data_IF_536899403532
#
_entry.id   IF_536899403532
#
_cell.length_a   1.000
_cell.length_b   1.000
_cell.length_c   1.000
_cell.angle_alpha   90.00
_cell.angle_beta   90.00
_cell.angle_gamma   90.00
#
_symmetry.space_group_name_H-M   'P 1'
#
loop_
_entity.id
_entity.type
_entity.pdbx_description
1 polymer ?
#
# COMPACT_ATOMS: atom_id res chain seq x y z
N UNK A 1 -0.75 -10.04 -21.88
CA UNK A 1 -0.80 -8.30 -20.54
C UNK A 1 -1.27 -9.43 -19.06
N UNK A 2 -0.57 -8.92 -18.06
CA UNK A 2 -1.16 -9.15 -16.78
C UNK A 2 -2.13 -8.88 -16.10
N UNK A 3 -2.84 -9.86 -15.14
CA UNK A 3 -4.25 -9.50 -14.58
C UNK A 3 -3.69 -9.12 -13.25
N UNK A 4 -4.36 -8.24 -13.05
CA UNK A 4 -4.28 -7.79 -11.09
C UNK A 4 -5.93 -7.40 -10.86
N UNK A 5 -6.35 -8.41 -9.99
CA UNK A 5 -6.90 -8.07 -9.33
C UNK A 5 -7.02 -7.48 -7.40
N UNK A 6 -7.91 -6.40 -7.63
CA UNK A 6 -7.64 -5.77 -6.67
C UNK A 6 -8.81 -5.11 -6.43
N UNK A 7 -8.68 -3.95 -4.92
CA UNK A 7 -9.50 -3.31 -4.40
C UNK A 7 -9.35 -2.21 -3.75
N UNK A 8 -9.50 -1.04 -4.31
CA UNK A 8 -9.49 0.23 -4.61
C UNK A 8 -8.77 0.63 -2.60
N UNK A 9 -9.54 0.28 -1.36
CA UNK A 9 -9.33 0.86 0.11
C UNK A 9 -8.58 -0.44 0.48
N UNK A 10 -8.11 -1.48 0.10
CA UNK A 10 -7.07 -2.42 0.54
C UNK A 10 -5.60 -1.75 0.28
N UNK A 11 -5.31 -1.36 1.70
CA UNK A 11 -3.59 -0.89 1.90
C UNK A 11 -2.71 -2.30 1.07
N UNK A 12 -3.00 -3.00 0.86
CA UNK A 12 -2.13 -4.34 0.19
C UNK A 12 -2.25 -3.97 -1.42
N UNK A 13 -3.68 -4.07 -1.49
CA UNK A 13 -4.07 -3.50 -3.38
C UNK A 13 -3.58 -2.39 -3.78
N UNK A 14 -3.37 -1.51 -2.67
CA UNK A 14 -2.44 -0.09 -2.93
C UNK A 14 -1.00 0.10 -3.23
N UNK A 15 -0.34 -1.08 -2.18
CA UNK A 15 0.95 -1.44 -2.63
C UNK A 15 1.28 -1.68 -4.21
N UNK A 16 0.65 -2.81 -4.47
CA UNK A 16 1.08 -3.52 -5.30
C UNK A 16 0.58 -2.23 -7.18
N UNK A 17 -0.68 -1.53 -6.98
CA UNK A 17 -1.10 -0.41 -7.43
C UNK A 17 0.11 0.43 -7.81
N UNK A 18 0.80 1.18 -6.86
CA UNK A 18 1.94 1.84 -6.64
C UNK A 18 2.84 1.56 -7.15
N UNK A 19 3.13 0.44 -7.32
CA UNK A 19 4.39 -0.56 -7.70
C UNK A 19 4.32 -0.33 -9.72
N UNK A 20 3.08 -1.00 -9.58
CA UNK A 20 2.76 -1.39 -11.83
C UNK A 20 2.66 0.37 -11.73
N UNK A 21 2.63 1.04 -11.40
CA UNK A 21 2.85 2.72 -11.57
C UNK A 21 4.31 3.53 -11.74
N UNK A 22 5.00 2.88 -10.63
CA UNK A 22 6.16 3.45 -11.23
C UNK A 22 7.55 2.46 -11.89
N UNK A 23 6.73 1.51 -11.83
CA UNK A 23 7.48 0.78 -12.64
C UNK A 23 6.73 0.75 -14.52
N UNK A 24 6.09 1.73 -14.72
CA UNK A 24 5.13 1.53 -15.63
C UNK A 24 4.69 0.38 -16.29
N UNK A 25 4.36 -0.69 -15.55
CA UNK A 25 3.68 -1.54 -15.72
C UNK A 25 2.40 -1.66 -16.23
N UNK A 26 1.68 -2.00 -17.19
CA UNK A 26 0.32 -1.96 -17.51
C UNK A 26 -0.35 -3.44 -17.71
N UNK A 27 -1.40 -3.34 -16.74
CA UNK A 27 -1.91 -4.60 -16.73
C UNK A 27 -3.56 -4.51 -16.80
N UNK A 28 -4.52 -5.69 -17.06
CA UNK A 28 -5.83 -5.61 -17.16
C UNK A 28 -5.78 -5.39 -15.34
N UNK A 29 -6.85 -4.62 -15.00
CA UNK A 29 -7.27 -3.90 -13.41
C UNK A 29 -8.70 -4.62 -13.49
N UNK A 30 -8.83 -5.58 -12.40
CA UNK A 30 -10.04 -6.28 -12.21
C UNK A 30 -10.27 -5.87 -10.87
N UNK A 31 -11.08 -4.50 -10.73
CA UNK A 31 -11.25 -4.46 -9.28
C UNK A 31 -12.79 -5.59 -8.62
N UNK A 32 -12.93 -5.64 -7.79
CA UNK A 32 -13.11 -6.86 -6.92
C UNK A 32 -14.20 -6.13 -5.79
N UNK A 33 -15.28 -7.12 -5.79
CA UNK A 33 -16.11 -6.82 -3.91
C UNK A 33 -15.34 -8.12 -3.42
N UNK A 34 -15.13 -7.75 -2.04
CA UNK A 34 -14.50 -8.77 -0.98
C UNK A 34 -15.21 -9.47 -0.51
N UNK A 35 -16.63 -9.20 -0.73
CA UNK A 35 -17.92 -10.20 -0.27
C UNK A 35 -17.93 -11.21 -1.08
N UNK A 36 -17.90 -10.65 -2.44
CA UNK A 36 -18.34 -11.37 -3.41
C UNK A 36 -17.08 -11.75 -4.81
N UNK A 37 -16.05 -12.05 -4.30
CA UNK A 37 -14.93 -12.45 -5.35
C UNK A 37 -15.33 -13.38 -6.07
N UNK A 38 -14.90 -13.29 -7.74
CA UNK A 38 -14.78 -13.82 -8.59
C UNK A 38 -14.28 -15.00 -8.74
N UNK A 39 -15.19 -16.16 -9.29
CA UNK A 39 -15.03 -17.17 -8.96
C UNK A 39 -13.06 -17.72 -10.14
N UNK A 40 -13.26 -16.95 -10.85
CA UNK A 40 -11.53 -17.02 -11.61
C UNK A 40 -9.81 -16.60 -10.72
N UNK A 41 -11.01 -15.62 -10.03
CA UNK A 41 -9.65 -15.35 -8.67
C UNK A 41 -9.13 -16.49 -7.73
N UNK A 42 -10.59 -16.82 -6.82
CA UNK A 42 -10.56 -17.78 -6.01
C UNK A 42 -9.83 -19.23 -6.76
N UNK A 43 -9.80 -19.69 -8.22
CA UNK A 43 -9.09 -20.39 -8.78
C UNK A 43 -7.42 -20.65 -8.82
N UNK A 44 -7.33 -19.17 -9.09
CA UNK A 44 -5.67 -19.00 -8.95
C UNK A 44 -5.21 -18.43 -7.46
N UNK A 45 -5.72 -18.43 -6.46
CA UNK A 45 -5.44 -17.69 -5.40
C UNK A 45 -6.80 -18.19 -4.43
N UNK A 46 -6.47 -19.51 -3.55
CA UNK A 46 -7.38 -19.88 -2.82
C UNK A 46 -6.78 -19.11 -1.40
N UNK A 47 -5.90 -18.24 -1.32
CA UNK A 47 -6.06 -17.56 0.05
C UNK A 47 -7.14 -16.42 0.14
N UNK A 48 -8.05 -16.12 -1.33
CA UNK A 48 -9.10 -15.09 -1.41
C UNK A 48 -9.23 -13.80 -1.09
N UNK A 49 -7.96 -13.60 -0.61
CA UNK A 49 -7.05 -12.16 -0.70
C UNK A 49 -6.81 -10.97 -1.49
N UNK A 50 -6.59 -9.84 -1.67
CA UNK A 50 -6.04 -8.54 -2.60
C UNK A 50 -4.76 -8.86 -2.22
N UNK A 51 -3.94 -8.00 -2.77
CA UNK A 51 -3.76 -8.29 -4.36
C UNK A 51 -3.42 -9.49 -4.99
N UNK A 52 -4.25 -9.76 -6.08
CA UNK A 52 -3.95 -11.22 -6.92
C UNK A 52 -3.24 -10.24 -7.84
N UNK A 53 -1.69 -10.97 -8.41
CA UNK A 53 -1.20 -10.55 -10.07
C UNK A 53 -0.85 -11.86 -10.54
N UNK A 54 -1.66 -12.15 -11.89
CA UNK A 54 -1.06 -13.21 -12.82
C UNK A 54 -0.36 -12.48 -13.87
N UNK A 55 0.81 -13.12 -14.30
CA UNK A 55 1.38 -12.80 -15.08
C UNK A 55 1.17 -13.28 -16.43
N UNK A 56 1.85 -13.21 -17.44
CA UNK A 56 1.69 -13.68 -18.78
C UNK A 56 1.96 -14.93 -19.16
N UNK A 57 3.16 -15.46 -18.21
CA UNK A 57 3.78 -16.78 -18.41
C UNK A 57 2.81 -17.59 -17.61
N UNK A 58 1.79 -17.28 -16.49
CA UNK A 58 0.89 -18.33 -16.11
C UNK A 58 1.47 -18.31 -14.47
N UNK A 59 2.62 -17.34 -14.14
CA UNK A 59 3.20 -17.27 -12.63
C UNK A 59 1.65 -16.05 -11.68
N UNK A 60 1.83 -16.64 -10.61
CA UNK A 60 0.93 -16.31 -9.72
C UNK A 60 1.68 -15.15 -8.65
N UNK A 61 1.15 -14.17 -8.08
CA UNK A 61 1.91 -13.69 -7.59
C UNK A 61 0.70 -12.87 -6.59
N UNK A 62 0.60 -13.52 -5.14
CA UNK A 62 -0.44 -13.02 -4.59
C UNK A 62 -0.21 -12.40 -3.23
N UNK A 63 1.32 -12.24 -2.71
CA UNK A 63 1.74 -11.35 -1.66
C UNK A 63 2.08 -9.54 -2.38
N UNK A 64 1.48 -8.58 -1.65
CA UNK A 64 1.64 -7.24 -2.04
C UNK A 64 3.00 -6.91 -2.26
N UNK A 65 4.37 -7.55 -1.18
CA UNK A 65 5.57 -7.15 -1.49
C UNK A 65 6.23 -7.97 -1.98
N UNK A 66 5.57 -9.10 -2.64
CA UNK A 66 6.59 -9.75 -4.13
C UNK A 66 6.00 -9.36 -5.12
N UNK A 67 4.57 -8.50 -5.28
CA UNK A 67 4.19 -7.73 -6.30
C UNK A 67 5.44 -6.35 -6.40
N UNK A 68 5.90 -5.82 -5.41
CA UNK A 68 6.75 -4.67 -5.60
C UNK A 68 8.40 -4.80 -5.98
N UNK A 69 8.87 -6.11 -5.20
CA UNK A 69 9.67 -6.83 -5.64
C UNK A 69 10.45 -7.33 -6.82
N UNK A 70 9.42 -8.04 -7.50
CA UNK A 70 8.94 -8.27 -9.09
C UNK A 70 8.97 -7.29 -10.02
N UNK A 71 8.11 -6.17 -9.45
CA UNK A 71 8.40 -4.51 -10.17
C UNK A 71 9.63 -4.31 -10.20
N UNK A 72 10.57 -3.79 -9.08
CA UNK A 72 11.80 -3.36 -8.75
C UNK A 72 12.82 -4.25 -9.89
N UNK A 73 12.77 -5.46 -10.09
CA UNK A 73 13.42 -6.68 -10.74
C UNK A 73 13.25 -6.72 -12.09
N UNK A 74 12.01 -6.43 -12.42
CA UNK A 74 12.04 -6.53 -13.94
C UNK A 74 11.65 -4.91 -14.45
N UNK A 75 11.66 -3.77 -13.86
CA UNK A 75 11.75 -2.54 -14.83
C UNK A 75 12.57 -1.71 -13.68
N UNK A 76 14.09 -1.84 -13.72
CA UNK A 76 14.87 -1.50 -12.86
C UNK A 76 15.03 -0.12 -13.08
N UNK A 77 14.78 0.17 -14.53
CA UNK A 77 15.10 1.71 -15.41
C UNK A 77 13.81 2.58 -14.65
N UNK A 78 12.62 1.56 -14.44
CA UNK A 78 11.69 2.94 -14.09
C UNK A 78 11.40 2.90 -12.35
N UNK A 79 11.37 1.33 -11.63
CA UNK A 79 11.61 2.00 -10.48
C UNK A 79 12.73 1.43 -10.26
N UNK A 80 13.56 1.77 -9.19
CA UNK A 80 14.89 1.75 -9.02
C UNK A 80 14.96 1.50 -7.73
N UNK A 81 15.54 0.60 -6.39
CA UNK A 81 15.46 0.15 -5.52
C UNK A 81 16.79 1.03 -4.78
N UNK A 82 16.87 2.86 -4.50
CA UNK A 82 18.00 3.71 -4.15
C UNK A 82 19.13 2.79 -2.83
N UNK A 83 17.98 2.21 -1.95
CA UNK A 83 18.83 1.96 -0.65
C UNK A 83 19.42 0.75 -0.52
N UNK A 84 20.60 1.62 0.40
CA UNK A 84 21.52 0.86 0.64
C UNK A 84 21.64 -0.47 1.33
N UNK A 85 22.59 -1.18 1.86
CA UNK A 85 22.47 -2.55 2.57
C UNK A 85 21.62 -2.49 3.97
N UNK A 86 22.24 -1.40 4.53
CA UNK A 86 21.45 -1.19 5.88
C UNK A 86 19.74 -0.57 6.19
N UNK A 87 19.80 0.22 5.06
CA UNK A 87 18.54 0.94 4.81
C UNK A 87 17.53 -0.02 4.27
N UNK A 88 17.84 -1.05 3.68
CA UNK A 88 17.27 -2.35 2.95
C UNK A 88 17.10 -3.09 4.28
N UNK A 89 17.78 -3.57 4.95
CA UNK A 89 17.44 -4.43 6.22
C UNK A 89 16.32 -2.98 7.20
N UNK A 90 16.55 -1.55 7.39
CA UNK A 90 15.68 -1.32 8.11
C UNK A 90 14.53 -1.11 7.41
N UNK A 91 14.12 -1.18 6.07
CA UNK A 91 12.66 -1.42 5.18
C UNK A 91 12.37 -2.91 5.67
N UNK A 92 12.90 -3.49 5.60
CA UNK A 92 12.27 -5.29 5.91
C UNK A 92 11.67 -5.41 7.08
N UNK A 93 12.39 -4.50 8.60
CA UNK A 93 11.91 -4.95 9.31
C UNK A 93 10.85 -3.70 9.87
N UNK A 94 10.80 -2.26 9.31
CA UNK A 94 9.69 -1.92 9.15
C UNK A 94 8.23 -1.79 8.24
N UNK A 95 8.80 -2.82 7.29
CA UNK A 95 7.54 -3.68 6.73
C UNK A 95 6.98 -4.59 7.48
N UNK A 96 7.59 -5.49 8.16
CA UNK A 96 7.29 -6.57 9.03
C UNK A 96 6.59 -5.82 10.09
N UNK A 97 6.92 -5.22 10.46
CA UNK A 97 6.42 -4.24 11.69
C UNK A 97 4.81 -3.32 11.52
N UNK A 98 4.63 -3.02 10.18
CA UNK A 98 3.68 -2.51 9.79
C UNK A 98 2.51 -3.95 9.48
N UNK A 99 2.99 -4.65 8.94
CA UNK A 99 1.86 -5.66 8.43
C UNK A 99 1.23 -6.23 9.97
N UNK A 100 2.47 -6.49 10.56
CA UNK A 100 1.76 -7.11 11.51
C UNK A 100 1.12 -6.51 13.16
N UNK A 101 2.57 -5.54 13.58
CA UNK A 101 1.87 -4.59 14.65
C UNK A 101 1.12 -3.58 14.59
N UNK A 102 1.21 -2.95 13.41
CA UNK A 102 1.14 -1.75 13.07
C UNK A 102 -0.65 -1.63 12.45
N UNK A 103 -0.54 -3.09 11.61
CA UNK A 103 -2.33 -3.07 11.18
C UNK A 103 -3.03 -3.61 11.82
N UNK A 104 -2.23 -4.25 12.79
CA UNK A 104 -3.42 -5.12 14.63
C UNK A 104 -3.88 -3.96 14.97
N UNK A 105 -2.78 -2.57 15.01
CA UNK A 105 -3.15 -1.93 16.19
C UNK A 105 -4.26 -0.73 15.35
N UNK A 106 -4.01 -0.43 13.92
CA UNK A 106 -4.73 0.53 13.42
C UNK A 106 -6.73 -0.47 13.16
N UNK A 107 -6.61 -1.50 13.07
CA UNK A 107 -7.69 -2.15 12.49
C UNK A 107 -8.83 -1.86 14.03
N UNK A 108 -7.92 -1.73 15.21
CA UNK A 108 -8.82 -1.98 15.93
C UNK A 108 -9.10 -0.67 16.62
N UNK A 109 -7.83 0.65 16.34
CA UNK A 109 -8.44 1.82 16.25
C UNK A 109 -9.47 1.85 15.38
N UNK A 110 -9.17 1.99 14.02
CA UNK A 110 -10.20 2.33 13.22
C UNK A 110 -11.52 1.79 13.20
N UNK A 111 -11.63 0.30 13.50
CA UNK A 111 -13.12 -0.14 13.72
C UNK A 111 -12.65 -1.24 14.99
N UNK A 112 -13.09 0.06 16.16
CA UNK A 112 -13.39 -0.81 17.60
C UNK A 112 -14.47 -1.18 17.44
N UNK A 113 -15.27 -0.72 17.15
CA UNK A 113 -16.84 -1.37 17.24
C UNK A 113 -17.15 -3.32 16.58
N UNK A 114 -16.04 -3.18 16.02
CA UNK A 114 -16.37 -5.18 15.24
C UNK A 114 -15.32 -5.80 16.56
N UNK A 115 -14.82 -5.66 17.59
CA UNK A 115 -14.22 -5.83 18.48
C UNK A 115 -14.42 -5.92 19.74
N UNK A 116 -14.98 -6.84 20.75
CA UNK A 116 -15.24 -6.87 21.95
C UNK A 116 -13.78 -6.31 22.99
N UNK A 117 -14.13 -5.67 23.86
CA UNK A 117 -13.19 -5.03 25.40
C UNK A 117 -12.40 -4.02 24.34
N UNK A 118 -12.01 -3.42 23.65
CA UNK A 118 -11.55 -2.91 22.86
C UNK A 118 -11.13 -1.43 23.51
N UNK A 119 -10.21 -0.79 23.64
CA UNK A 119 -9.81 0.69 23.90
C UNK A 119 -9.31 1.05 22.41
N UNK A 120 -9.84 1.54 21.98
CA UNK A 120 -8.96 2.39 20.62
C UNK A 120 -8.11 3.45 21.06
N UNK A 121 -8.38 4.26 22.03
CA UNK A 121 -7.03 5.41 22.49
C UNK A 121 -5.87 4.29 22.12
N UNK A 122 -5.83 3.57 22.95
CA UNK A 122 -4.32 2.46 23.29
C UNK A 122 -4.14 2.04 22.24
N UNK A 123 -4.95 1.99 21.39
CA UNK A 123 -4.49 1.00 19.61
C UNK A 123 -4.27 2.35 18.72
N UNK A 124 -4.50 3.48 18.69
CA UNK A 124 -4.12 4.82 18.53
C UNK A 124 -2.90 5.08 19.46
N UNK A 125 -2.35 5.13 20.34
CA UNK A 125 -1.22 5.61 21.00
C UNK A 125 -0.62 4.46 20.35
N UNK A 126 -0.30 3.74 20.43
CA UNK A 126 0.36 2.30 19.58
C UNK A 126 1.02 2.34 18.19
N UNK A 127 -0.21 2.90 17.68
CA UNK A 127 0.19 3.23 15.87
C UNK A 127 1.28 4.51 16.10
N UNK A 128 1.03 5.67 17.11
CA UNK A 128 1.66 6.67 17.37
C UNK A 128 2.86 6.55 17.34
N UNK A 129 3.30 5.27 18.71
CA UNK A 129 4.64 5.32 19.03
C UNK A 129 5.45 4.31 17.56
N UNK A 130 4.86 3.62 17.13
CA UNK A 130 5.74 3.38 16.24
C UNK A 130 5.96 4.74 14.84
N UNK A 131 5.19 5.19 14.78
CA UNK A 131 5.23 6.44 13.62
C UNK A 131 6.39 7.19 14.56
N UNK A 132 6.40 7.60 15.90
CA UNK A 132 7.47 8.56 16.31
C UNK A 132 8.65 7.63 15.98
N UNK A 133 8.85 6.80 16.28
CA UNK A 133 10.27 5.80 15.84
C UNK A 133 10.44 6.08 14.80
N UNK A 134 9.59 6.24 13.23
CA UNK A 134 10.22 6.30 11.90
C UNK A 134 10.42 7.43 11.76
N UNK A 135 9.97 8.56 12.63
CA UNK A 135 9.96 10.02 11.89
C UNK A 135 11.42 10.64 11.82
N UNK A 136 12.12 10.11 12.57
CA UNK A 136 13.66 10.28 12.55
C UNK A 136 13.97 9.93 11.28
N UNK A 137 13.69 9.68 10.57
CA UNK A 137 13.91 9.02 8.98
C UNK A 137 14.04 9.30 8.02
N UNK A 138 13.04 10.57 8.02
CA UNK A 138 12.63 11.27 6.98
C UNK A 138 13.00 12.75 6.80
N UNK A 139 14.38 12.79 7.78
CA UNK A 139 14.89 13.94 8.10
C UNK A 139 15.60 14.81 6.53
N UNK A 140 14.50 16.38 6.15
CA UNK A 140 15.22 16.80 5.60
C UNK A 140 14.91 16.32 3.62
N UNK A 141 14.30 14.91 3.31
CA UNK A 141 14.10 14.23 2.58
C UNK A 141 12.89 14.06 1.97
N UNK A 142 12.12 13.93 1.35
CA UNK A 142 10.81 13.74 0.40
C UNK A 142 10.40 12.66 0.46
N UNK A 143 11.29 11.77 0.92
CA UNK A 143 10.72 9.94 1.15
C UNK A 143 11.80 9.70 1.92
N UNK A 144 11.43 8.54 2.53
CA UNK A 144 12.54 7.89 3.69
C UNK A 144 13.77 7.24 2.78
N UNK A 145 14.99 7.99 3.56
CA UNK A 145 16.18 8.21 3.25
C UNK A 145 16.80 8.75 1.78
N UNK A 146 15.65 9.35 1.18
CA UNK A 146 16.10 9.70 -0.23
C UNK A 146 15.11 10.87 -0.79
N UNK A 147 15.59 11.25 -1.75
CA UNK A 147 14.38 12.35 -2.50
C UNK A 147 13.65 11.52 -3.50
N UNK A 148 13.69 10.19 -3.81
CA UNK A 148 13.03 9.27 -4.49
C UNK A 148 12.03 8.37 -3.94
N UNK A 149 10.71 8.35 -4.24
CA UNK A 149 9.91 7.01 -3.87
C UNK A 149 10.57 5.81 -3.94
N UNK A 150 10.70 4.58 -2.80
CA UNK A 150 11.48 3.86 -3.01
C UNK A 150 10.42 2.65 -2.25
N UNK A 151 10.85 1.53 -2.21
CA UNK A 151 10.40 0.22 -1.69
C UNK A 151 9.13 0.51 -0.07
N UNK A 152 10.21 1.36 0.79
CA UNK A 152 9.39 1.57 2.09
C UNK A 152 8.35 2.65 1.86
N UNK A 153 8.92 3.53 1.15
CA UNK A 153 7.58 4.66 0.88
C UNK A 153 6.14 3.73 0.61
N UNK A 154 6.01 3.23 -0.44
CA UNK A 154 5.20 2.47 -0.97
C UNK A 154 4.47 1.54 -0.37
N UNK A 155 5.33 1.02 0.60
CA UNK A 155 4.78 -0.32 1.76
C UNK A 155 3.98 0.00 3.04
N UNK A 156 4.42 1.14 3.94
CA UNK A 156 3.93 2.07 4.41
C UNK A 156 2.83 2.63 4.29
N UNK A 157 2.89 3.87 3.49
CA UNK A 157 1.66 5.11 2.86
C UNK A 157 0.78 4.34 3.14
N UNK A 158 -0.06 3.12 2.90
CA UNK A 158 -1.68 3.25 2.48
C UNK A 158 -1.74 2.90 3.66
N UNK A 159 -1.45 2.71 5.25
CA UNK A 159 -0.92 2.29 6.52
C UNK A 159 -1.54 3.71 7.05
N UNK A 160 -0.35 4.42 6.84
CA UNK A 160 -0.48 5.73 7.66
C UNK A 160 -2.07 6.47 6.89
N UNK A 161 -1.83 6.73 6.04
CA UNK A 161 -2.81 7.31 5.30
C UNK A 161 -4.03 6.63 5.96
N UNK A 162 -4.72 5.14 6.48
CA UNK A 162 -5.72 5.45 6.61
C UNK A 162 -5.76 5.57 8.31
N UNK A 163 -4.28 5.44 8.98
CA UNK A 163 -4.45 5.61 10.25
C UNK A 163 -4.61 7.37 10.48
N UNK A 164 -4.28 8.37 9.28
CA UNK A 164 -5.22 10.09 9.40
C UNK A 164 -6.54 9.65 9.02
N UNK A 165 -7.06 8.78 8.55
CA UNK A 165 -8.50 8.87 7.71
C UNK A 165 -9.11 8.48 9.37
N UNK A 166 -8.94 7.78 10.02
CA UNK A 166 -9.49 7.30 11.17
C UNK A 166 -9.96 8.54 11.80
N UNK A 167 -9.22 9.55 12.05
CA UNK A 167 -9.23 10.87 12.87
C UNK A 167 -8.02 12.26 12.47
N UNK A 168 -8.62 12.62 11.16
CA UNK A 168 -7.69 13.63 10.56
C UNK A 168 -7.61 14.96 11.64
N UNK A 169 -8.45 14.80 11.58
CA UNK A 169 -8.19 16.35 13.30
C UNK A 169 -7.13 16.23 13.73
N UNK A 170 -7.61 14.84 15.03
CA UNK A 170 -5.87 14.51 15.99
C UNK A 170 -4.56 14.39 15.03
N UNK A 171 -4.76 13.70 13.88
CA UNK A 171 -3.43 13.49 13.37
C UNK A 171 -2.68 14.66 13.11
N UNK A 172 -3.46 15.56 12.39
CA UNK A 172 -2.58 16.65 12.29
C UNK A 172 -2.57 17.69 12.90
N UNK A 173 -3.12 17.56 14.36
CA UNK A 173 -2.69 18.24 15.40
C UNK A 173 -1.55 18.08 15.82
N UNK A 174 -1.24 16.55 15.65
CA UNK A 174 0.15 15.79 16.27
C UNK A 174 1.13 16.73 16.56
N UNK A 175 2.07 16.91 17.80
CA UNK A 175 3.40 17.19 17.25
C UNK A 175 4.59 16.33 17.39
N UNK A 176 4.08 15.40 17.57
CA UNK A 176 5.05 14.03 17.72
C UNK A 176 5.76 13.49 16.41
N UNK A 177 5.45 13.99 15.24
CA UNK A 177 5.19 13.27 14.08
C UNK A 177 5.69 14.16 12.87
N UNK A 178 6.30 15.44 13.05
CA UNK A 178 6.18 16.57 12.04
C UNK A 178 6.23 15.85 10.48
N UNK A 179 7.42 15.25 10.65
CA UNK A 179 8.29 14.47 9.49
C UNK A 179 7.43 13.51 8.32
N UNK A 180 6.74 13.09 9.62
CA UNK A 180 5.73 11.99 8.50
C UNK A 180 4.09 12.58 8.42
N UNK A 181 3.77 14.10 8.38
CA UNK A 181 2.58 14.38 8.60
C UNK A 181 3.00 15.53 7.21
N UNK A 182 4.53 15.98 6.74
CA UNK A 182 4.64 16.40 5.41
C UNK A 182 5.04 15.33 4.56
N UNK A 183 5.20 14.23 4.74
CA UNK A 183 5.79 13.02 4.26
C UNK A 183 4.40 12.33 3.76
N UNK A 184 3.41 12.44 4.54
CA UNK A 184 2.21 12.13 3.60
C UNK A 184 1.18 13.22 3.37
N UNK A 185 1.77 14.29 3.18
CA UNK A 185 0.80 15.20 3.07
C UNK A 185 1.03 15.48 1.59
N UNK A 186 2.77 15.42 1.07
CA UNK A 186 3.24 15.66 -0.25
C UNK A 186 2.83 14.10 -1.06
N UNK A 187 2.59 12.87 -0.57
CA UNK A 187 2.14 12.00 -1.17
C UNK A 187 0.39 12.08 -1.90
N UNK A 188 -0.24 12.72 -0.40
CA UNK A 188 -1.79 12.71 -0.48
C UNK A 188 -1.66 13.63 -1.78
N UNK A 189 -1.32 14.85 -2.35
CA UNK A 189 -1.24 15.86 -3.32
C UNK A 189 -0.37 15.21 -4.34
N UNK A 190 0.65 13.92 -4.50
CA UNK A 190 1.23 13.46 -5.57
C UNK A 190 0.38 13.13 -7.14
N UNK A 191 1.19 12.72 -8.12
CA UNK A 191 0.35 12.46 -9.16
C UNK A 191 0.04 10.42 -8.80
N UNK A 192 1.16 9.96 -7.78
CA UNK A 192 1.25 8.50 -8.12
C UNK A 192 -0.16 8.20 -7.42
N UNK A 193 -0.61 8.71 -6.05
CA UNK A 193 -1.48 8.79 -5.25
C UNK A 193 -2.92 8.93 -6.22
N UNK A 194 -2.95 9.93 -7.00
CA UNK A 194 -4.57 10.49 -7.95
C UNK A 194 -4.68 9.12 -8.75
N UNK A 195 -3.45 8.74 -9.52
CA UNK A 195 -3.82 7.39 -10.24
C UNK A 195 -4.33 6.06 -9.83
N UNK A 196 -2.78 6.12 -8.28
CA UNK A 196 -3.70 4.60 -7.55
C UNK A 196 -4.98 4.51 -7.12
N UNK A 197 -5.73 5.96 -7.17
CA UNK A 197 -6.94 6.38 -6.33
C UNK A 197 -8.00 6.38 -7.50
N UNK A 198 -7.57 6.10 -8.24
CA UNK A 198 -8.82 6.11 -9.66
C UNK A 198 -10.23 5.19 -9.40
N UNK A 199 -11.13 5.23 -9.56
CA UNK A 199 -12.62 4.47 -9.28
C UNK A 199 -12.60 3.72 -10.51
N UNK A 200 -12.90 2.23 -10.37
CA UNK A 200 -13.00 1.39 -11.52
C UNK A 200 -14.34 0.69 -11.07
N UNK A 201 -14.98 0.58 -11.83
CA UNK A 201 -15.84 -0.32 -11.94
C UNK A 201 -15.75 -1.89 -11.35
N UNK A 202 -16.91 -2.67 -10.70
CA UNK A 202 -16.79 -3.64 -10.40
C UNK A 202 -16.66 -4.55 -11.39
N UNK A 203 -15.51 -5.27 -11.59
CA UNK A 203 -15.11 -6.38 -12.31
C UNK A 203 -16.00 -7.60 -12.88
N UNK A 204 -16.74 -7.66 -13.83
CA UNK A 204 -17.41 -8.83 -14.33
C UNK A 204 -17.37 -9.80 -15.82
N UNK A 205 -17.20 -10.68 -15.65
CA UNK A 205 -16.84 -11.57 -16.88
C UNK A 205 -17.45 -10.69 -18.34
N UNK A 206 -17.02 -10.90 -19.21
CA UNK A 206 -17.48 -10.18 -20.56
C UNK A 206 -17.77 -8.24 -20.62
N UNK A 207 -17.27 -7.76 -19.02
CA UNK A 207 -16.98 -6.24 -19.53
C UNK A 207 -15.74 -5.82 -19.97
N UNK A 208 -15.71 -4.36 -20.88
CA UNK A 208 -14.73 -4.24 -21.35
C UNK A 208 -13.01 -3.88 -20.63
N UNK A 209 -12.23 -4.54 -20.67
CA UNK A 209 -10.66 -4.83 -20.86
C UNK A 209 -10.90 -3.21 -19.99
N UNK A 210 -10.55 -2.91 -18.38
CA UNK A 210 -9.64 -1.60 -17.72
C UNK A 210 -8.25 -1.93 -18.19
N UNK A 211 -7.76 -0.99 -18.53
CA UNK A 211 -5.86 -0.72 -18.17
C UNK A 211 -5.91 -0.29 -17.13
N UNK A 212 -4.92 -0.43 -16.26
CA UNK A 212 -4.38 0.68 -15.08
C UNK A 212 -2.37 0.10 -15.17
N UNK A 213 -1.73 1.03 -14.99
CA UNK A 213 -2.28 2.72 -15.09
C UNK A 213 -2.81 3.74 -16.58
N UNK A 214 -3.86 4.13 -16.41
CA UNK A 214 -4.44 4.45 -17.47
C UNK A 214 -3.38 5.95 -17.92
N UNK A 215 -2.55 6.99 -17.57
CA UNK A 215 -1.53 7.52 -17.89
C UNK A 215 -0.62 7.80 -17.22
N UNK A 216 0.51 6.77 -18.01
CA UNK A 216 2.00 7.41 -17.80
C UNK A 216 2.59 8.14 -18.31
#
# INVERSE_FOLDING_TARGET
MPILYSFKRCPYAMRARMALYLSKTIVELREVSLRNKPQSMLEISPKATVPVLLLDDGRIIDESIEIIDWCIENKKDMFEDTLNKDQKLFAEDVIKLFDEKFKFHLDRYKYATRYENVDAASHRDACLDILRTLDKNINNTKCFFSNNVNKIDISVLPFIRQFRIADPLWFDANQGIPNIQIWLENFLQSKLLNVVMVNFDLWEPNNPIKLFPTNL
#
